data_IF_852037023844
#
_entry.id   IF_852037023844
#
_cell.length_a   1.000
_cell.length_b   1.000
_cell.length_c   1.000
_cell.angle_alpha   90.00
_cell.angle_beta   90.00
_cell.angle_gamma   90.00
#
_symmetry.space_group_name_H-M   'P 1'
#
loop_
_entity.id
_entity.type
_entity.pdbx_description
1 polymer ?
#
# COMPACT_ATOMS: atom_id res chain seq x y z
N UNK A 1 -29.89 -37.15 45.98
CA UNK A 1 -29.90 -36.76 44.46
C UNK A 1 -29.52 -34.74 44.64
N UNK A 2 -28.98 -34.29 44.97
CA UNK A 2 -28.58 -33.03 44.77
C UNK A 2 -26.79 -32.85 44.09
N UNK A 3 -27.42 -31.95 42.82
CA UNK A 3 -26.35 -32.33 41.78
C UNK A 3 -25.56 -30.58 42.33
N UNK A 4 -24.06 -30.39 42.17
CA UNK A 4 -23.38 -29.48 42.36
C UNK A 4 -23.37 -28.16 41.50
N UNK A 5 -23.87 -27.37 41.52
CA UNK A 5 -24.18 -25.83 40.59
C UNK A 5 -22.56 -25.38 40.80
N UNK A 6 -21.75 -25.62 39.82
CA UNK A 6 -19.99 -25.12 39.95
C UNK A 6 -20.46 -23.44 39.60
N UNK A 7 -20.29 -22.67 40.44
CA UNK A 7 -20.32 -20.86 40.19
C UNK A 7 -19.04 -20.66 39.75
N UNK A 8 -18.87 -20.42 38.67
CA UNK A 8 -17.65 -19.63 37.55
C UNK A 8 -17.00 -18.36 38.46
N UNK A 9 -15.85 -18.15 38.95
CA UNK A 9 -15.99 -16.96 39.81
C UNK A 9 -14.80 -15.67 39.04
N UNK A 10 -15.50 -14.76 38.35
CA UNK A 10 -14.97 -13.86 37.82
C UNK A 10 -13.46 -13.04 38.09
N UNK A 11 -12.47 -13.44 37.33
CA UNK A 11 -11.08 -12.03 37.86
C UNK A 11 -10.79 -11.49 37.53
N UNK A 12 -11.16 -9.97 37.68
CA UNK A 12 -10.50 -8.79 38.12
C UNK A 12 -8.90 -8.36 36.97
N UNK A 13 -8.54 -9.57 36.30
CA UNK A 13 -7.55 -9.72 35.73
C UNK A 13 -7.83 -9.81 34.35
N UNK A 14 -8.97 -10.63 33.82
CA UNK A 14 -9.55 -10.84 32.51
C UNK A 14 -9.94 -9.42 32.22
N UNK A 15 -10.70 -8.66 33.34
CA UNK A 15 -11.26 -7.20 32.93
C UNK A 15 -9.96 -6.15 32.11
N UNK A 16 -9.06 -6.00 32.47
CA UNK A 16 -7.22 -5.34 32.28
C UNK A 16 -6.98 -5.73 31.24
N UNK A 17 -6.84 -7.72 31.05
CA UNK A 17 -6.01 -8.21 29.29
C UNK A 17 -7.24 -7.87 28.45
N UNK A 18 -8.64 -8.29 28.50
CA UNK A 18 -9.70 -7.19 27.96
C UNK A 18 -9.14 -5.86 27.16
N UNK A 19 -9.22 -4.90 28.21
CA UNK A 19 -8.64 -3.19 27.86
C UNK A 19 -7.62 -3.00 27.14
N UNK A 20 -6.61 -4.08 27.11
CA UNK A 20 -5.38 -3.92 26.77
C UNK A 20 -5.54 -4.01 25.03
N UNK A 21 -6.13 -5.61 24.89
CA UNK A 21 -6.53 -5.99 23.53
C UNK A 21 -7.37 -5.56 22.52
N UNK A 22 -8.38 -4.72 23.37
CA UNK A 22 -9.49 -3.67 22.80
C UNK A 22 -8.40 -2.45 22.37
N UNK A 23 -7.14 -1.91 23.06
CA UNK A 23 -6.37 -0.95 22.57
C UNK A 23 -5.74 -1.39 21.69
N UNK A 24 -5.35 -2.37 21.70
CA UNK A 24 -4.51 -2.89 20.39
C UNK A 24 -5.24 -3.36 19.02
N UNK A 25 -6.50 -3.54 19.22
CA UNK A 25 -7.41 -3.21 17.73
C UNK A 25 -7.29 -2.34 17.10
N UNK A 26 -7.11 -0.59 17.78
CA UNK A 26 -7.09 0.48 16.87
C UNK A 26 -6.52 1.42 16.09
N UNK A 27 -5.57 0.21 15.67
CA UNK A 27 -4.74 0.39 14.65
C UNK A 27 -5.48 0.78 13.43
N UNK A 28 -5.31 2.56 13.29
CA UNK A 28 -6.12 3.12 11.75
C UNK A 28 -4.69 3.29 11.22
N UNK A 29 -5.46 1.83 10.19
CA UNK A 29 -4.93 2.50 8.83
C UNK A 29 -4.91 3.10 7.73
N UNK A 30 -4.38 4.71 8.47
CA UNK A 30 -4.12 5.71 7.56
C UNK A 30 -3.22 5.28 5.95
N UNK A 31 -3.87 5.55 5.07
CA UNK A 31 -3.25 5.29 3.24
C UNK A 31 -2.30 6.47 3.42
N UNK A 32 -1.00 5.83 3.32
CA UNK A 32 0.11 7.30 3.53
C UNK A 32 0.45 7.36 1.94
N UNK A 33 0.84 9.09 2.08
CA UNK A 33 1.60 9.21 0.62
C UNK A 33 2.71 8.34 0.01
N UNK A 34 3.00 8.78 -0.98
CA UNK A 34 4.03 7.89 -1.73
C UNK A 34 4.60 8.89 -2.61
N UNK A 35 5.64 9.23 -2.23
CA UNK A 35 6.71 9.98 -3.39
C UNK A 35 8.16 9.48 -3.58
N UNK A 36 8.18 9.66 -5.06
CA UNK A 36 9.76 9.00 -5.77
C UNK A 36 10.61 9.52 -4.83
N UNK A 37 11.52 8.28 -4.71
CA UNK A 37 13.01 8.67 -4.18
C UNK A 37 14.04 9.02 -5.73
N UNK A 38 13.33 8.25 -6.96
CA UNK A 38 14.40 8.59 -7.91
C UNK A 38 13.59 7.93 -9.52
N UNK A 39 14.60 7.72 -10.18
CA UNK A 39 13.71 7.20 -11.67
C UNK A 39 13.75 5.63 -11.30
N UNK A 40 12.96 4.58 -11.89
CA UNK A 40 13.02 3.28 -12.33
C UNK A 40 12.02 2.74 -12.61
N UNK A 41 11.74 1.63 -12.84
CA UNK A 41 10.53 0.82 -13.01
C UNK A 41 9.33 1.11 -11.83
N UNK A 42 7.73 1.06 -11.98
CA UNK A 42 6.87 0.84 -11.03
C UNK A 42 6.95 -0.47 -10.23
N UNK A 43 7.25 -1.47 -10.59
CA UNK A 43 7.44 -2.49 -9.36
C UNK A 43 9.00 -2.96 -9.19
N UNK A 44 9.75 -1.77 -9.43
CA UNK A 44 10.93 -1.89 -8.53
C UNK A 44 10.67 -1.81 -6.86
N UNK A 45 11.48 -2.97 -6.18
CA UNK A 45 11.63 -2.61 -4.73
C UNK A 45 12.79 -2.28 -4.31
N UNK A 46 13.56 -1.70 -4.94
CA UNK A 46 15.10 -1.17 -4.95
C UNK A 46 14.94 0.05 -4.09
N UNK A 47 15.59 0.55 -3.08
CA UNK A 47 15.42 1.63 -2.25
C UNK A 47 15.99 3.00 -3.09
N UNK A 48 14.92 3.65 -3.27
CA UNK A 48 14.99 5.12 -3.90
C UNK A 48 14.95 4.90 -5.98
N UNK A 49 14.21 3.53 -6.02
CA UNK A 49 13.51 3.24 -7.79
C UNK A 49 12.88 2.85 -7.44
N UNK A 50 11.76 3.46 -7.99
CA UNK A 50 11.34 4.71 -7.91
C UNK A 50 11.05 5.21 -6.69
N UNK A 51 10.59 3.89 -5.77
CA UNK A 51 10.22 4.65 -4.08
C UNK A 51 11.06 4.54 -3.11
N UNK A 52 10.58 5.37 -2.34
CA UNK A 52 12.02 6.24 -1.64
C UNK A 52 11.95 4.95 -0.37
N UNK A 53 10.95 4.34 -0.18
CA UNK A 53 10.84 3.15 1.17
C UNK A 53 11.11 1.92 0.66
N UNK A 54 11.31 1.60 -0.99
CA UNK A 54 11.52 0.18 -1.41
C UNK A 54 10.34 -0.71 -1.48
N UNK A 55 9.25 -0.03 -1.24
CA UNK A 55 7.78 -0.30 -1.08
C UNK A 55 7.04 0.14 -2.64
N UNK A 56 6.71 -0.93 -3.65
CA UNK A 56 5.50 -0.10 -4.34
C UNK A 56 4.35 -0.02 -4.11
N UNK A 57 3.95 1.69 -4.33
CA UNK A 57 2.48 2.01 -4.12
C UNK A 57 1.17 1.19 -4.05
N UNK A 58 0.08 0.76 -2.92
CA UNK A 58 -0.71 0.16 -2.91
C UNK A 58 -2.49 1.07 -3.44
N UNK A 59 -3.33 0.02 -3.28
CA UNK A 59 -4.32 0.24 -3.29
C UNK A 59 -4.85 1.73 -2.19
N UNK A 60 -5.68 2.73 -2.56
CA UNK A 60 -5.71 3.69 -1.76
C UNK A 60 -4.72 5.15 -1.25
N UNK A 61 -3.83 4.77 -1.50
CA UNK A 61 -2.38 5.68 -1.62
C UNK A 61 -2.38 6.47 -2.36
N UNK A 62 -1.58 8.22 -2.09
CA UNK A 62 -1.75 8.90 -2.82
C UNK A 62 -0.32 8.71 -3.37
N UNK A 63 0.06 9.62 -4.74
CA UNK A 63 1.37 8.75 -5.55
C UNK A 63 1.85 10.53 -6.06
N UNK A 64 3.24 10.60 -5.83
CA UNK A 64 3.51 11.75 -6.16
C UNK A 64 4.95 11.47 -6.96
N UNK A 65 5.18 11.59 -8.16
CA UNK A 65 6.29 11.70 -8.53
C UNK A 65 6.84 13.29 -9.00
N UNK A 66 7.97 12.92 -8.35
CA UNK A 66 8.80 14.38 -8.23
C UNK A 66 9.78 14.76 -9.45
N UNK A 67 9.91 16.18 -9.41
CA UNK A 67 10.46 16.63 -10.67
C UNK A 67 11.85 15.82 -11.10
N UNK A 68 12.05 16.21 -12.30
CA UNK A 68 13.20 15.04 -12.98
C UNK A 68 13.20 13.58 -12.34
N UNK A 69 12.13 13.03 -12.12
CA UNK A 69 12.06 11.75 -12.19
C UNK A 69 11.26 11.05 -12.94
N UNK A 70 11.65 9.77 -13.88
CA UNK A 70 11.17 9.45 -15.26
C UNK A 70 10.69 7.64 -13.68
N UNK A 71 9.24 7.41 -13.96
CA UNK A 71 8.84 6.46 -13.43
C UNK A 71 8.12 5.36 -14.47
N UNK A 72 8.49 3.85 -15.17
CA UNK A 72 8.22 3.57 -16.37
C UNK A 72 6.96 2.55 -15.72
N UNK A 73 5.80 2.83 -15.81
CA UNK A 73 4.63 1.57 -15.71
C UNK A 73 4.75 0.16 -16.24
N UNK A 74 5.29 -0.71 -15.28
CA UNK A 74 5.69 -2.24 -16.41
C UNK A 74 5.04 -2.72 -15.56
N UNK A 75 3.64 -3.04 -14.73
CA UNK A 75 2.87 -3.20 -14.05
C UNK A 75 1.86 -4.07 -15.02
N UNK A 76 1.32 -4.92 -15.15
CA UNK A 76 -0.09 -5.54 -16.02
C UNK A 76 -1.13 -5.49 -14.90
N UNK A 77 -1.13 -5.14 -13.82
CA UNK A 77 -2.28 -5.20 -12.73
C UNK A 77 -2.43 -3.75 -11.91
N UNK A 78 -4.14 -3.65 -12.58
CA UNK A 78 -4.50 -3.05 -12.43
C UNK A 78 -4.37 -2.14 -11.19
N UNK A 79 -3.75 -0.79 -10.27
CA UNK A 79 -3.95 -0.39 -8.97
C UNK A 79 -4.81 0.73 -8.96
N UNK A 80 -5.71 0.60 -7.89
CA UNK A 80 -6.64 1.73 -7.72
C UNK A 80 -5.80 2.55 -6.70
N UNK A 81 -5.28 3.81 -6.87
CA UNK A 81 -4.56 4.43 -6.18
C UNK A 81 -6.21 5.74 -6.09
N UNK A 82 -5.14 6.99 -4.77
CA UNK A 82 -6.43 7.59 -4.37
C UNK A 82 -5.92 9.35 -5.26
N UNK A 83 -5.16 9.09 -5.63
CA UNK A 83 -4.75 10.27 -6.54
C UNK A 83 -3.23 9.94 -7.24
N UNK A 84 -2.68 10.59 -7.73
CA UNK A 84 -1.44 10.65 -9.00
C UNK A 84 -1.21 12.03 -9.42
N UNK A 85 -0.02 12.83 -9.02
CA UNK A 85 0.70 14.21 -9.15
C UNK A 85 1.91 13.62 -9.50
N UNK A 86 1.87 14.75 -10.92
CA UNK A 86 3.11 14.22 -11.39
C UNK A 86 3.61 15.69 -11.77
N UNK A 87 4.69 16.46 -10.99
CA UNK A 87 5.34 17.34 -10.82
C UNK A 87 5.70 17.90 -11.83
N UNK A 88 5.84 18.87 -12.22
CA UNK A 88 6.34 19.74 -13.25
C UNK A 88 7.83 19.14 -13.55
N UNK A 89 8.59 18.28 -14.59
CA UNK A 89 9.43 18.02 -15.04
C UNK A 89 9.50 16.21 -14.81
N UNK A 90 8.91 15.92 -13.93
CA UNK A 90 8.19 14.29 -13.60
C UNK A 90 7.68 13.58 -14.90
N UNK A 91 8.10 12.55 -14.82
CA UNK A 91 7.98 11.28 -16.59
C UNK A 91 6.98 10.15 -15.88
N UNK A 92 5.62 10.59 -16.36
CA UNK A 92 5.08 8.89 -15.88
C UNK A 92 5.12 7.77 -17.59
N UNK A 93 6.02 7.17 -17.79
CA UNK A 93 5.81 6.39 -19.12
C UNK A 93 5.16 5.42 -19.00
N UNK A 94 4.43 4.67 -19.74
CA UNK A 94 3.35 2.96 -20.09
C UNK A 94 4.49 2.57 -21.08
N UNK A 95 4.53 1.20 -20.78
CA UNK A 95 5.53 0.35 -21.93
C UNK A 95 4.10 -0.10 -22.49
N UNK A 96 3.52 0.34 -23.77
CA UNK A 96 2.49 0.03 -24.80
C UNK A 96 3.50 -1.41 -25.25
N UNK A 97 3.14 -2.57 -24.96
CA UNK A 97 3.59 -4.04 -25.93
C UNK A 97 3.37 -3.17 -27.04
N UNK A 98 4.04 -3.04 -27.94
CA UNK A 98 3.79 -3.42 -29.82
C UNK A 98 3.08 -4.47 -29.70
N UNK A 99 1.87 -4.62 -29.41
CA UNK A 99 0.78 -6.15 -30.33
C UNK A 99 0.92 -5.33 -31.58
N UNK A 100 1.62 -6.23 -32.85
CA UNK A 100 1.67 -6.11 -33.61
C UNK A 100 1.22 -4.87 -34.72
N UNK A 101 1.45 -3.82 -35.15
CA UNK A 101 0.56 -2.87 -36.45
C UNK A 101 0.39 -3.41 -37.21
N UNK A 102 -1.32 -3.77 -37.46
CA UNK A 102 -1.50 -4.62 -38.21
C UNK A 102 -0.93 -3.99 -39.71
N UNK A 103 -0.39 -4.79 -40.56
CA UNK A 103 0.18 -4.53 -41.59
C UNK A 103 -1.15 -4.31 -42.72
N UNK A 104 -1.37 -2.83 -42.64
CA UNK A 104 -2.61 -2.53 -43.54
C UNK A 104 -1.75 -2.23 -44.96
N UNK A 105 -1.97 -3.27 -46.08
CA UNK A 105 -1.74 -3.77 -46.94
C UNK A 105 -1.98 -2.38 -47.77
#
# INVERSE_FOLDING_TARGET
MTNPHSTFKNSSWSKKLWQIILLLCFVSSAFGQVTTGGSGNWSSTTINAPWAGAAVPTAGQTVTINSGHTVTLDINTAVTLASITINPGGILITIRRKYNQCNFD
#
